data_IF_909209521417
#
_entry.id   IF_909209521417
#
_cell.length_a   1.000
_cell.length_b   1.000
_cell.length_c   1.000
_cell.angle_alpha   90.00
_cell.angle_beta   90.00
_cell.angle_gamma   90.00
#
_symmetry.space_group_name_H-M   'P 1'
#
loop_
_entity.id
_entity.type
_entity.pdbx_description
1 polymer ?
#
# COMPACT_ATOMS: atom_id res chain seq x y z
N UNK A 1 -20.45 -19.54 24.95
CA UNK A 1 -19.05 -17.59 25.12
C UNK A 1 -18.07 -18.90 24.96
N UNK A 2 -17.43 -18.96 23.92
CA UNK A 2 -15.79 -19.06 23.89
C UNK A 2 -14.90 -18.43 23.86
N UNK A 3 -14.29 -17.96 25.01
CA UNK A 3 -12.98 -17.15 25.13
C UNK A 3 -12.15 -16.78 24.34
N UNK A 4 -11.66 -15.85 23.74
CA UNK A 4 -10.19 -15.64 22.90
C UNK A 4 -9.06 -16.21 23.09
N UNK A 5 -9.44 -17.14 24.60
CA UNK A 5 -7.97 -17.82 25.03
C UNK A 5 -8.17 -19.30 24.44
N UNK A 6 -8.92 -19.92 24.23
CA UNK A 6 -9.40 -20.92 23.59
C UNK A 6 -9.16 -21.67 22.48
N UNK A 7 -8.81 -20.39 21.61
CA UNK A 7 -8.49 -19.96 19.83
C UNK A 7 -6.89 -20.53 20.06
N UNK A 8 -6.31 -20.23 20.86
CA UNK A 8 -4.33 -20.31 20.54
C UNK A 8 -4.19 -21.44 20.94
N UNK A 9 -4.69 -22.13 21.57
CA UNK A 9 -4.56 -23.80 21.52
C UNK A 9 -5.01 -25.01 20.19
N UNK A 10 -5.70 -24.18 19.40
CA UNK A 10 -5.47 -25.26 17.69
C UNK A 10 -3.88 -25.31 17.61
N UNK A 11 -3.38 -25.74 17.41
CA UNK A 11 -1.84 -25.87 16.71
C UNK A 11 -2.27 -26.02 15.40
N UNK A 12 -2.65 -25.29 14.54
CA UNK A 12 -2.95 -25.05 13.33
C UNK A 12 -1.20 -25.96 12.83
N UNK A 13 -0.45 -26.90 12.87
CA UNK A 13 0.49 -27.27 12.01
C UNK A 13 0.66 -26.20 10.36
N UNK A 14 1.40 -25.20 10.88
CA UNK A 14 1.87 -24.70 9.23
C UNK A 14 2.01 -25.68 8.16
N UNK A 15 1.10 -25.98 7.42
CA UNK A 15 1.48 -26.91 6.33
C UNK A 15 2.87 -27.23 6.04
N UNK A 16 3.68 -28.51 6.36
CA UNK A 16 4.88 -28.76 5.78
C UNK A 16 4.98 -28.18 4.33
N UNK A 17 5.31 -27.12 3.97
CA UNK A 17 5.72 -26.57 2.78
C UNK A 17 7.04 -26.58 3.19
N UNK A 18 7.70 -27.17 2.24
CA UNK A 18 9.01 -26.67 1.65
C UNK A 18 9.51 -25.71 2.01
N UNK A 19 10.85 -25.11 2.56
CA UNK A 19 10.98 -23.90 2.42
C UNK A 19 11.63 -22.69 1.12
N UNK A 20 12.21 -23.80 0.14
CA UNK A 20 12.14 -23.60 -1.26
C UNK A 20 11.19 -23.21 -1.79
N UNK A 21 10.12 -24.06 -1.74
CA UNK A 21 8.43 -23.74 -2.50
C UNK A 21 7.95 -22.73 -1.68
N UNK A 22 8.15 -22.22 0.10
CA UNK A 22 7.14 -21.28 0.69
C UNK A 22 8.08 -19.91 0.01
N UNK A 23 9.83 -19.94 -0.35
CA UNK A 23 10.11 -18.82 -0.52
C UNK A 23 9.97 -18.05 -2.67
N UNK A 24 9.93 -19.25 -3.44
CA UNK A 24 9.37 -18.56 -4.43
C UNK A 24 7.81 -18.51 -4.54
N UNK A 25 6.94 -19.24 -3.87
CA UNK A 25 5.27 -18.66 -3.47
C UNK A 25 5.45 -16.87 -3.00
N UNK A 26 6.36 -16.24 -2.36
CA UNK A 26 6.29 -15.68 -1.45
C UNK A 26 6.93 -14.51 -2.21
N UNK A 27 8.01 -14.64 -3.38
CA UNK A 27 8.51 -14.13 -4.42
C UNK A 27 7.34 -13.58 -5.22
N UNK A 28 7.06 -14.50 -5.99
CA UNK A 28 5.81 -14.67 -6.96
C UNK A 28 4.86 -13.38 -6.32
N UNK A 29 4.31 -13.76 -5.67
CA UNK A 29 3.26 -12.57 -4.71
C UNK A 29 4.05 -11.39 -4.78
N UNK A 30 5.42 -10.95 -4.11
CA UNK A 30 5.80 -9.94 -4.51
C UNK A 30 6.23 -9.05 -5.64
N UNK A 31 6.52 -10.05 -6.43
CA UNK A 31 6.48 -9.77 -8.10
C UNK A 31 5.36 -8.63 -8.13
N UNK A 32 4.07 -9.26 -8.05
CA UNK A 32 2.63 -8.58 -8.48
C UNK A 32 2.68 -7.32 -7.53
N UNK A 33 2.94 -7.48 -6.28
CA UNK A 33 3.19 -6.68 -5.69
C UNK A 33 4.34 -5.22 -5.87
N UNK A 34 5.31 -5.25 -6.92
CA UNK A 34 6.00 -4.45 -7.71
C UNK A 34 5.46 -4.08 -8.51
N UNK A 35 4.95 -4.89 -9.90
CA UNK A 35 4.25 -4.64 -10.79
C UNK A 35 2.27 -3.37 -9.87
N UNK A 36 2.02 -3.64 -8.97
CA UNK A 36 1.25 -2.51 -8.89
C UNK A 36 1.54 -1.20 -8.41
N UNK A 37 2.47 -1.49 -7.47
CA UNK A 37 3.39 -0.30 -6.96
C UNK A 37 3.72 0.58 -8.01
N UNK A 38 4.60 0.01 -8.98
CA UNK A 38 5.00 0.36 -9.97
C UNK A 38 3.89 1.18 -11.09
N UNK A 39 2.50 0.54 -11.10
CA UNK A 39 1.75 1.19 -12.03
C UNK A 39 0.99 2.84 -11.10
N UNK A 40 1.13 1.95 -10.16
CA UNK A 40 0.18 3.77 -9.31
C UNK A 40 0.96 4.52 -9.15
N UNK A 41 2.69 4.35 -8.88
CA UNK A 41 3.28 5.70 -8.87
C UNK A 41 4.12 5.95 -10.41
N UNK A 42 3.90 5.33 -10.94
CA UNK A 42 4.09 5.66 -12.45
C UNK A 42 3.40 6.78 -13.36
N UNK A 43 2.17 6.49 -12.95
CA UNK A 43 0.95 7.51 -13.44
C UNK A 43 1.47 9.04 -12.90
N UNK A 44 1.46 9.26 -11.88
CA UNK A 44 1.73 10.53 -11.41
C UNK A 44 3.15 11.33 -11.85
N UNK A 45 4.14 9.80 -11.94
CA UNK A 45 5.27 10.87 -12.75
C UNK A 45 5.74 11.34 -14.03
N UNK A 46 4.23 10.44 -14.63
CA UNK A 46 3.95 10.51 -16.62
C UNK A 46 2.87 11.23 -16.84
N UNK A 47 2.13 11.94 -15.45
CA UNK A 47 0.92 12.61 -15.62
C UNK A 47 1.26 14.22 -17.34
N UNK A 48 2.27 14.62 -16.69
CA UNK A 48 2.27 15.91 -17.62
C UNK A 48 2.49 15.02 -19.23
N UNK A 49 3.36 14.03 -19.50
CA UNK A 49 3.32 13.12 -20.66
C UNK A 49 1.96 12.31 -21.16
N UNK A 50 0.93 12.10 -20.42
CA UNK A 50 -0.30 11.91 -20.53
C UNK A 50 -1.24 12.93 -20.99
N UNK A 51 -1.21 14.24 -19.72
CA UNK A 51 -1.87 15.10 -20.38
C UNK A 51 -1.35 15.68 -21.78
N UNK A 52 -0.69 16.12 -21.93
CA UNK A 52 -0.17 16.56 -23.44
C UNK A 52 -0.33 15.10 -24.50
N UNK A 53 -0.69 13.96 -24.49
CA UNK A 53 -0.97 13.03 -25.03
C UNK A 53 -2.63 12.99 -25.73
N UNK A 54 -3.36 13.49 -24.53
CA UNK A 54 -4.78 13.49 -24.42
C UNK A 54 -5.08 14.81 -24.65
N UNK A 55 -4.67 15.60 -25.03
CA UNK A 55 -5.13 17.17 -25.15
C UNK A 55 -5.63 17.99 -24.09
N UNK A 56 -5.13 17.59 -22.54
CA UNK A 56 -5.95 18.08 -21.60
C UNK A 56 -4.76 18.99 -20.42
N UNK A 57 -5.17 19.52 -19.83
CA UNK A 57 -4.13 20.08 -18.49
C UNK A 57 -3.99 19.38 -17.62
N UNK A 58 -2.90 19.65 -17.02
CA UNK A 58 -2.14 18.79 -16.04
C UNK A 58 -3.07 18.66 -14.94
N UNK A 59 -3.98 19.54 -14.11
CA UNK A 59 -5.14 19.37 -13.37
C UNK A 59 -6.26 18.19 -13.69
N UNK A 60 -6.16 18.21 -14.85
CA UNK A 60 -7.17 17.28 -15.50
C UNK A 60 -7.13 15.77 -15.81
N UNK A 61 -5.48 16.03 -15.80
CA UNK A 61 -4.79 14.69 -15.84
C UNK A 61 -4.87 13.90 -14.64
N UNK A 62 -4.91 14.54 -13.48
CA UNK A 62 -5.11 14.32 -12.15
C UNK A 62 -5.67 12.94 -12.02
N UNK A 63 -7.18 12.70 -12.76
CA UNK A 63 -8.16 12.22 -13.37
C UNK A 63 -7.66 10.55 -13.57
N UNK A 64 -6.87 10.40 -14.33
CA UNK A 64 -6.20 9.14 -14.22
C UNK A 64 -5.60 8.82 -12.46
N UNK A 65 -5.11 9.31 -11.84
CA UNK A 65 -4.57 8.76 -10.83
C UNK A 65 -6.25 8.38 -9.56
N UNK A 66 -7.04 9.70 -9.94
CA UNK A 66 -7.87 9.26 -8.94
C UNK A 66 -8.97 8.74 -9.43
N UNK A 67 -9.07 8.47 -10.78
CA UNK A 67 -10.08 6.93 -11.51
C UNK A 67 -9.33 5.36 -10.70
N UNK A 68 -8.19 5.67 -10.96
CA UNK A 68 -7.29 4.39 -10.03
C UNK A 68 -7.53 3.75 -8.77
N UNK A 69 -7.70 5.17 -7.44
CA UNK A 69 -7.45 5.01 -6.02
C UNK A 69 -9.04 4.54 -6.27
N UNK A 70 -9.94 5.27 -6.58
CA UNK A 70 -11.57 4.98 -7.09
C UNK A 70 -12.12 3.64 -7.35
N UNK A 71 -11.17 3.05 -8.45
CA UNK A 71 -11.26 0.89 -8.78
C UNK A 71 -10.08 0.68 -7.89
N UNK A 72 -9.93 0.66 -6.77
CA UNK A 72 -9.14 0.16 -5.41
C UNK A 72 -10.14 0.04 -4.58
N UNK A 73 -10.65 0.98 -4.52
CA UNK A 73 -12.21 1.35 -3.57
C UNK A 73 -13.45 0.46 -3.65
N UNK A 74 -13.54 0.66 -4.58
CA UNK A 74 -14.90 -0.48 -5.34
C UNK A 74 -14.45 -2.11 -5.64
N UNK A 75 -13.13 -2.04 -6.08
CA UNK A 75 -12.68 -3.32 -6.44
C UNK A 75 -12.54 -4.17 -5.42
N UNK A 76 -12.07 -3.12 -4.23
CA UNK A 76 -11.56 -4.62 -2.81
C UNK A 76 -12.84 -5.33 -2.46
N UNK A 77 -13.99 -4.21 -1.74
CA UNK A 77 -15.08 -5.65 -1.06
C UNK A 77 -15.71 -6.27 -2.76
N UNK A 78 -15.97 -5.44 -3.73
CA UNK A 78 -16.50 -6.83 -4.85
C UNK A 78 -15.92 -7.63 -5.53
N UNK A 79 -14.35 -7.58 -5.69
CA UNK A 79 -14.03 -8.58 -6.17
C UNK A 79 -13.41 -9.77 -4.58
N UNK A 80 -13.46 -8.89 -3.61
CA UNK A 80 -13.57 -9.78 -2.57
C UNK A 80 -14.59 -11.07 -2.40
N UNK A 81 -15.60 -10.57 -2.22
CA UNK A 81 -17.09 -10.87 -2.12
C UNK A 81 -17.32 -11.92 -3.55
N UNK A 82 -17.58 -11.82 -4.77
CA UNK A 82 -17.33 -12.32 -5.70
C UNK A 82 -16.48 -13.18 -6.23
N UNK A 83 -14.96 -13.28 -5.92
CA UNK A 83 -13.93 -14.37 -6.01
C UNK A 83 -13.80 -15.19 -4.66
N UNK A 84 -14.63 -14.76 -3.19
CA UNK A 84 -14.93 -15.72 -2.38
C UNK A 84 -14.83 -17.71 -2.48
N UNK A 85 -15.43 -17.96 -3.35
CA UNK A 85 -15.51 -19.28 -3.43
C UNK A 85 -14.98 -20.17 -4.79
N UNK A 86 -13.86 -19.63 -5.10
CA UNK A 86 -12.86 -19.73 -6.22
C UNK A 86 -11.67 -20.15 -5.31
N UNK A 87 -10.66 -20.99 -5.94
CA UNK A 87 -9.45 -21.18 -5.21
C UNK A 87 -8.05 -20.09 -5.23
N UNK A 88 -7.70 -19.84 -4.54
CA UNK A 88 -6.53 -18.15 -4.16
C UNK A 88 -5.88 -18.58 -4.97
N UNK A 89 -5.04 -19.41 -5.62
CA UNK A 89 -4.12 -19.39 -6.92
C UNK A 89 -5.04 -18.72 -7.89
N UNK A 90 -5.75 -19.41 -8.30
CA UNK A 90 -6.81 -19.24 -9.53
C UNK A 90 -7.03 -17.74 -9.45
N UNK A 91 -7.46 -17.23 -8.27
CA UNK A 91 -7.86 -15.48 -8.36
C UNK A 91 -6.98 -14.91 -8.51
N UNK A 92 -5.75 -15.44 -7.66
CA UNK A 92 -4.61 -14.28 -7.62
C UNK A 92 -3.45 -14.64 -9.49
N UNK A 93 -3.92 -14.89 -9.95
CA UNK A 93 -3.27 -15.29 -11.13
C UNK A 93 -4.14 -14.72 -11.96
N UNK A 94 -5.60 -14.99 -11.91
CA UNK A 94 -5.81 -14.15 -12.75
C UNK A 94 -6.24 -12.68 -12.57
N UNK A 95 -6.46 -12.27 -11.25
CA UNK A 95 -6.22 -10.81 -10.84
C UNK A 95 -5.10 -9.90 -11.54
N UNK A 96 -3.59 -10.72 -11.70
CA UNK A 96 -2.23 -10.22 -12.17
C UNK A 96 -2.99 -10.37 -13.74
N UNK A 97 -3.29 -11.54 -14.19
CA UNK A 97 -3.48 -11.61 -15.64
C UNK A 97 -4.44 -10.45 -16.11
N UNK A 98 -5.67 -10.11 -15.70
CA UNK A 98 -6.38 -8.79 -15.84
C UNK A 98 -5.99 -8.14 -15.63
N UNK A 99 -5.19 -7.46 -14.56
CA UNK A 99 -4.40 -6.31 -14.21
C UNK A 99 -3.33 -6.31 -15.43
N UNK A 100 -2.57 -7.19 -15.77
CA UNK A 100 -1.77 -7.11 -17.41
C UNK A 100 -2.45 -6.61 -18.41
N UNK A 101 -3.54 -6.85 -18.64
CA UNK A 101 -4.49 -6.30 -19.86
C UNK A 101 -5.06 -5.14 -19.87
N UNK A 102 -5.17 -4.49 -18.10
CA UNK A 102 -5.81 -3.30 -18.92
C UNK A 102 -4.63 -2.06 -18.50
N UNK A 103 -3.44 -2.72 -18.23
CA UNK A 103 -2.29 -1.52 -18.30
C UNK A 103 -1.70 -2.34 -19.40
N UNK A 104 -1.82 -3.05 -20.37
CA UNK A 104 -1.34 -2.81 -21.60
C UNK A 104 -2.27 -2.12 -22.57
N UNK A 105 -3.70 -2.22 -22.13
CA UNK A 105 -5.12 -1.84 -23.11
C UNK A 105 -4.48 -0.13 -22.95
N UNK A 106 -4.24 0.26 -21.99
CA UNK A 106 -3.70 2.01 -21.37
C UNK A 106 -2.82 2.26 -22.79
N UNK A 107 -2.09 1.47 -22.99
CA UNK A 107 -0.95 1.97 -23.91
C UNK A 107 -1.32 2.18 -25.61
N UNK A 108 -2.75 1.64 -25.59
CA UNK A 108 -2.84 1.71 -27.07
C UNK A 108 -4.40 3.06 -27.21
N UNK A 109 -4.24 4.17 -26.51
CA UNK A 109 -5.19 5.01 -26.40
C UNK A 109 -4.51 6.32 -25.92
N UNK A 110 -5.17 7.36 -27.06
CA UNK A 110 -4.68 8.37 -26.10
C UNK A 110 -5.46 9.54 -25.72
N UNK A 111 -7.10 8.67 -26.24
CA UNK A 111 -8.63 9.56 -25.56
C UNK A 111 -8.78 9.63 -24.01
N UNK A 112 -8.96 11.14 -23.42
CA UNK A 112 -8.85 11.40 -22.13
C UNK A 112 -9.99 10.06 -21.47
N UNK A 113 -11.04 9.92 -21.70
CA UNK A 113 -12.13 8.96 -21.15
C UNK A 113 -11.81 7.73 -21.04
N UNK A 114 -11.35 7.35 -22.07
CA UNK A 114 -10.63 5.71 -22.42
C UNK A 114 -9.80 5.47 -21.54
N UNK A 115 -8.86 6.45 -21.26
CA UNK A 115 -8.03 6.11 -20.48
C UNK A 115 -8.07 6.53 -18.54
N UNK A 116 -9.07 7.39 -18.49
CA UNK A 116 -10.05 7.13 -17.28
C UNK A 116 -10.44 5.76 -16.90
N UNK A 117 -11.54 5.41 -18.41
CA UNK A 117 -12.13 4.40 -17.87
C UNK A 117 -10.73 3.26 -17.41
N UNK A 118 -10.03 3.06 -18.29
CA UNK A 118 -9.04 2.27 -18.49
C UNK A 118 -8.18 2.35 -17.19
N UNK A 119 -7.65 3.27 -16.13
CA UNK A 119 -7.16 3.45 -15.32
C UNK A 119 -8.00 3.00 -13.77
N UNK A 120 -9.62 3.12 -14.25
CA UNK A 120 -10.62 2.63 -13.32
C UNK A 120 -10.48 0.99 -13.60
N UNK A 121 -10.55 0.48 -14.49
CA UNK A 121 -10.43 -0.69 -14.40
C UNK A 121 -9.37 -1.66 -14.08
N UNK A 122 -8.17 -1.20 -14.12
CA UNK A 122 -6.50 -1.15 -13.48
C UNK A 122 -6.83 -1.44 -12.42
N UNK A 123 -6.90 -0.57 -11.20
CA UNK A 123 -7.59 -0.35 -10.07
C UNK A 123 -8.16 -1.18 -9.15
N UNK A 124 -9.36 -2.21 -10.09
CA UNK A 124 -10.37 -2.91 -9.41
C UNK A 124 -9.34 -4.30 -8.61
N UNK A 125 -8.45 -4.68 -9.68
CA UNK A 125 -7.89 -5.99 -8.83
C UNK A 125 -6.69 -5.65 -7.69
N UNK A 126 -6.06 -4.23 -7.67
CA UNK A 126 -5.38 -3.56 -7.05
C UNK A 126 -5.70 -4.52 -5.22
N UNK A 127 -6.72 -3.94 -4.48
CA UNK A 127 -7.08 -4.07 -2.74
C UNK A 127 -7.16 -5.36 -2.77
N UNK A 128 -8.02 -6.49 -3.26
CA UNK A 128 -8.07 -8.16 -3.61
C UNK A 128 -6.85 -8.61 -3.25
N UNK A 129 -5.82 -8.02 -4.36
CA UNK A 129 -4.95 -8.52 -4.59
C UNK A 129 -3.95 -8.84 -3.33
N UNK A 130 -3.89 -7.74 -2.55
CA UNK A 130 -3.05 -7.41 -1.70
C UNK A 130 -4.09 -8.32 -0.41
N UNK A 131 -5.06 -8.40 -0.17
CA UNK A 131 -5.99 -8.79 0.76
C UNK A 131 -5.49 -10.42 0.68
N UNK A 132 -5.58 -10.84 -0.77
CA UNK A 132 -5.11 -12.40 -1.12
C UNK A 132 -3.68 -13.07 -0.73
N UNK A 133 -3.47 -12.16 -1.12
CA UNK A 133 -1.39 -12.79 -1.43
C UNK A 133 -0.86 -12.19 -0.04
N UNK A 134 -1.18 -11.50 0.73
CA UNK A 134 -0.68 -11.04 2.14
C UNK A 134 -1.34 -12.49 3.10
N UNK A 135 -2.63 -12.69 2.86
CA UNK A 135 -3.19 -13.80 3.33
C UNK A 135 -2.71 -15.33 2.98
N UNK A 136 -2.11 -14.94 1.74
CA UNK A 136 -1.44 -16.56 1.07
C UNK A 136 -0.26 -16.60 1.78
N UNK A 137 1.00 -15.73 1.79
CA UNK A 137 1.83 -15.13 2.78
C UNK A 137 1.60 -15.68 4.04
N UNK A 138 0.47 -15.22 5.03
CA UNK A 138 0.51 -15.42 6.35
C UNK A 138 0.27 -16.96 6.49
N UNK A 139 -0.75 -17.60 5.84
CA UNK A 139 -0.63 -19.18 5.85
C UNK A 139 0.47 -20.32 5.37
N UNK A 140 1.14 -19.74 5.29
CA UNK A 140 2.56 -20.86 4.64
C UNK A 140 3.46 -20.63 6.13
N UNK A 141 3.53 -19.66 6.80
CA UNK A 141 4.24 -19.48 8.17
C UNK A 141 3.57 -19.67 9.44
N UNK A 142 4.54 -19.89 10.28
CA UNK A 142 3.75 -20.04 11.81
C UNK A 142 2.92 -18.77 12.40
N UNK A 143 2.43 -18.55 13.05
CA UNK A 143 1.42 -17.18 13.57
C UNK A 143 2.48 -16.06 14.37
N UNK A 144 3.82 -16.62 14.79
CA UNK A 144 4.45 -15.75 15.39
C UNK A 144 5.73 -14.89 14.29
N UNK A 145 5.05 -15.39 12.86
CA UNK A 145 6.37 -14.91 11.43
C UNK A 145 5.04 -14.25 10.50
N UNK A 146 3.86 -14.67 10.70
CA UNK A 146 2.57 -13.78 9.91
C UNK A 146 3.63 -12.54 9.07
N UNK A 147 3.49 -11.26 10.01
CA UNK A 147 3.89 -10.40 9.73
C UNK A 147 5.00 -9.75 9.04
N UNK A 148 6.53 -10.93 9.06
CA UNK A 148 7.37 -10.44 8.68
C UNK A 148 6.50 -11.94 7.01
N UNK A 149 5.99 -12.48 6.73
CA UNK A 149 5.26 -12.84 5.58
C UNK A 149 4.87 -11.87 4.59
N UNK A 150 3.67 -11.06 5.21
CA UNK A 150 3.10 -9.90 4.46
C UNK A 150 3.91 -8.92 4.70
N UNK A 151 5.12 -8.59 5.19
CA UNK A 151 6.43 -7.70 5.40
C UNK A 151 6.76 -8.19 3.48
N UNK A 152 7.51 -9.30 3.37
CA UNK A 152 7.33 -9.34 2.01
C UNK A 152 6.99 -9.65 0.80
N UNK A 153 5.76 -9.75 0.90
CA UNK A 153 4.97 -9.34 -0.33
C UNK A 153 4.70 -8.20 -0.20
N UNK A 154 4.49 -7.53 1.02
CA UNK A 154 4.60 -5.72 0.69
C UNK A 154 5.98 -4.96 0.46
N UNK A 155 7.12 -5.71 0.60
CA UNK A 155 8.37 -5.47 0.06
C UNK A 155 8.34 -5.02 -1.40
N UNK A 156 7.58 -5.74 -1.96
CA UNK A 156 7.16 -5.60 -4.24
C UNK A 156 6.79 -3.80 -3.76
N UNK A 157 6.21 -3.63 -3.08
CA UNK A 157 5.45 -2.21 -3.40
C UNK A 157 6.46 -0.94 -2.85
N UNK A 158 7.19 -1.43 -1.50
CA UNK A 158 8.51 -0.45 -1.11
C UNK A 158 9.07 -0.36 -2.57
N UNK A 159 9.79 -1.42 -2.46
CA UNK A 159 10.78 -1.33 -4.14
C UNK A 159 10.27 -0.87 -5.08
N UNK A 160 9.00 -1.02 -5.48
CA UNK A 160 8.47 0.08 -6.51
C UNK A 160 9.01 1.47 -6.60
N UNK A 161 8.63 1.75 -5.00
CA UNK A 161 8.81 3.46 -4.80
C UNK A 161 10.42 3.65 -5.35
N UNK A 162 11.21 2.85 -4.83
CA UNK A 162 13.15 3.31 -4.75
C UNK A 162 13.18 2.83 -6.39
N UNK A 163 12.69 2.38 -7.17
CA UNK A 163 13.26 0.95 -8.60
C UNK A 163 11.81 1.14 -9.52
N UNK A 164 10.96 1.02 -9.54
CA UNK A 164 9.97 0.70 -10.12
C UNK A 164 9.45 1.98 -10.91
N UNK A 165 9.08 2.57 -10.11
CA UNK A 165 8.33 4.16 -10.45
C UNK A 165 9.33 5.00 -11.37
N UNK A 166 10.60 5.16 -10.71
CA UNK A 166 11.95 5.94 -11.05
C UNK A 166 12.11 5.55 -12.52
N UNK A 167 12.18 4.35 -12.58
CA UNK A 167 12.45 3.10 -13.79
C UNK A 167 11.59 3.35 -15.05
N UNK A 168 10.55 3.03 -14.69
CA UNK A 168 9.50 3.10 -15.71
C UNK A 168 8.67 4.51 -15.91
N UNK A 169 9.19 5.61 -15.16
CA UNK A 169 9.44 6.90 -15.55
C UNK A 169 10.24 7.39 -16.38
N UNK A 170 11.30 7.24 -15.98
CA UNK A 170 12.89 7.05 -17.41
C UNK A 170 12.44 6.64 -18.34
N UNK A 171 12.02 5.67 -18.45
CA UNK A 171 11.64 4.55 -20.12
C UNK A 171 10.58 5.36 -20.39
N UNK A 172 8.95 5.98 -20.03
CA UNK A 172 7.93 6.25 -20.43
C UNK A 172 8.68 7.98 -21.00
N UNK A 173 9.44 8.34 -20.44
CA UNK A 173 9.81 10.02 -21.01
C UNK A 173 11.09 9.71 -21.91
N UNK A 174 11.56 8.91 -22.61
CA UNK A 174 12.66 7.87 -23.21
C UNK A 174 12.09 7.85 -24.99
N UNK A 175 10.85 6.70 -24.99
CA UNK A 175 10.25 6.09 -25.57
C UNK A 175 8.50 6.61 -25.55
N UNK A 176 8.15 7.11 -25.02
CA UNK A 176 6.89 7.40 -24.75
C UNK A 176 6.31 7.25 -23.67
N UNK A 177 5.39 7.60 -22.64
CA UNK A 177 4.36 7.34 -21.41
C UNK A 177 3.82 5.75 -21.60
N UNK A 178 3.52 5.08 -22.87
CA UNK A 178 2.61 3.99 -23.26
C UNK A 178 3.89 2.81 -23.02
N UNK A 179 4.94 3.30 -23.03
CA UNK A 179 6.12 2.06 -23.08
C UNK A 179 5.99 1.50 -21.14
N UNK A 180 6.07 2.71 -20.40
CA UNK A 180 5.63 2.29 -19.20
C UNK A 180 4.30 1.47 -18.25
N UNK A 181 3.44 1.56 -19.07
CA UNK A 181 1.78 0.95 -19.22
C UNK A 181 2.40 -0.84 -19.44
N UNK A 182 3.09 -0.87 -20.98
CA UNK A 182 3.31 -1.88 -21.60
C UNK A 182 4.56 -3.32 -20.18
N UNK A 183 5.51 -1.94 -20.02
CA UNK A 183 6.59 -2.84 -19.09
C UNK A 183 5.83 -3.10 -17.61
N UNK A 184 4.78 -2.36 -16.82
CA UNK A 184 3.47 -2.74 -15.83
C UNK A 184 3.10 -3.79 -16.22
N UNK A 185 2.15 -4.12 -17.41
CA UNK A 185 1.73 -5.01 -18.30
C UNK A 185 2.40 -6.53 -18.07
N UNK A 186 3.95 -6.26 -18.40
CA UNK A 186 4.77 -7.29 -18.46
C UNK A 186 5.05 -8.00 -17.03
N UNK A 187 5.42 -7.03 -16.03
CA UNK A 187 5.36 -7.29 -14.86
C UNK A 187 4.43 -7.73 -14.16
N UNK A 188 3.62 -7.70 -14.78
CA UNK A 188 2.35 -8.46 -13.78
C UNK A 188 1.76 -10.04 -14.67
N UNK A 189 1.95 -10.05 -15.97
CA UNK A 189 2.25 -10.96 -16.77
C UNK A 189 3.42 -11.83 -15.96
N UNK A 190 4.05 -11.50 -15.65
CA UNK A 190 5.23 -12.48 -14.86
C UNK A 190 5.19 -12.72 -13.35
N UNK A 191 4.36 -11.87 -12.93
CA UNK A 191 3.95 -12.27 -11.68
C UNK A 191 2.39 -13.40 -11.88
N UNK A 192 1.97 -13.51 -12.71
CA UNK A 192 0.85 -14.46 -13.17
C UNK A 192 1.56 -15.77 -13.18
N UNK A 193 2.03 -16.04 -14.06
CA UNK A 193 2.86 -16.72 -14.60
C UNK A 193 3.69 -17.94 -13.05
N UNK A 194 5.05 -16.86 -12.34
CA UNK A 194 5.54 -17.29 -10.93
C UNK A 194 4.00 -17.81 -10.01
N UNK A 195 3.07 -17.16 -10.24
CA UNK A 195 2.06 -17.60 -8.75
C UNK A 195 1.37 -18.78 -9.63
N UNK A 196 1.31 -18.59 -11.12
CA UNK A 196 0.98 -20.22 -11.24
C UNK A 196 1.75 -21.51 -11.34
N UNK A 197 2.96 -21.40 -11.34
CA UNK A 197 4.16 -22.46 -10.88
C UNK A 197 4.31 -22.61 -9.36
N UNK A 198 4.55 -21.52 -8.70
CA UNK A 198 4.92 -21.57 -7.61
C UNK A 198 4.47 -21.19 -6.00
N UNK A 199 2.93 -21.08 -6.39
CA UNK A 199 2.21 -20.77 -5.48
C UNK A 199 1.23 -22.31 -4.89
N UNK A 200 1.39 -22.67 -4.34
CA UNK A 200 0.66 -24.18 -4.01
C UNK A 200 -1.06 -24.41 -4.11
N UNK A 201 -1.65 -25.02 -4.78
CA UNK A 201 -3.12 -24.97 -4.99
C UNK A 201 -4.12 -25.42 -3.81
N UNK A 202 -3.39 -25.79 -2.83
CA UNK A 202 -3.78 -26.85 -1.58
C UNK A 202 -3.62 -25.98 -0.27
N UNK A 203 -2.98 -24.79 -0.35
CA UNK A 203 -2.75 -24.19 0.39
C UNK A 203 -4.16 -23.93 1.68
N UNK A 204 -3.78 -24.45 2.64
CA UNK A 204 -5.27 -24.76 3.55
C UNK A 204 -6.23 -23.45 4.27
N UNK A 205 -6.50 -22.47 3.09
CA UNK A 205 -6.72 -21.72 3.00
C UNK A 205 -8.43 -21.90 2.86
N UNK A 206 -9.45 -22.13 4.16
CA UNK A 206 -10.92 -22.49 3.59
C UNK A 206 -11.40 -21.38 2.33
N UNK A 207 -12.03 -22.61 1.51
CA UNK A 207 -12.97 -21.50 1.06
C UNK A 207 -13.92 -20.89 1.48
N UNK A 208 -13.76 -19.79 1.00
CA UNK A 208 -14.98 -18.77 2.39
C UNK A 208 -16.24 -18.68 1.29
N UNK A 209 -17.77 -18.45 1.94
CA UNK A 209 -18.51 -17.87 1.38
C UNK A 209 -18.34 -16.56 1.07
N UNK A 210 -19.23 -15.72 -0.19
CA UNK A 210 -19.59 -14.26 -0.07
C UNK A 210 -20.45 -14.04 1.32
N UNK A 211 -20.98 -14.52 2.19
CA UNK A 211 -21.33 -14.29 3.30
C UNK A 211 -20.52 -14.17 4.44
N UNK A 212 -19.69 -14.77 4.54
CA UNK A 212 -18.32 -15.22 5.24
C UNK A 212 -17.43 -13.84 5.44
N UNK A 213 -17.16 -13.83 4.10
CA UNK A 213 -16.75 -12.59 3.67
C UNK A 213 -16.29 -11.01 4.44
N UNK A 214 -18.31 -10.94 3.90
CA UNK A 214 -19.26 -9.44 4.90
C UNK A 214 -18.85 -9.72 5.74
N UNK A 215 -18.89 -10.92 7.08
CA UNK A 215 -18.37 -10.78 8.39
C UNK A 215 -17.60 -9.90 8.75
N UNK A 216 -16.60 -9.87 7.95
CA UNK A 216 -15.44 -8.71 8.32
C UNK A 216 -15.71 -7.33 8.93
N UNK A 217 -17.12 -7.04 8.18
CA UNK A 217 -17.92 -5.64 8.32
C UNK A 217 -18.86 -5.50 9.41
N UNK A 218 -19.12 -6.88 10.60
CA UNK A 218 -19.58 -7.48 11.28
C UNK A 218 -18.61 -6.58 12.93
N UNK A 219 -17.00 -6.62 12.57
CA UNK A 219 -16.10 -6.61 13.31
C UNK A 219 -15.74 -5.50 13.71
N UNK A 220 -16.17 -4.66 14.77
CA UNK A 220 -16.36 -3.16 15.40
C UNK A 220 -14.54 -2.61 15.05
N UNK A 221 -13.42 -3.73 15.38
CA UNK A 221 -12.20 -3.82 15.70
C UNK A 221 -11.46 -3.53 14.18
N UNK A 222 -11.87 -4.07 12.42
CA UNK A 222 -11.86 -3.72 11.40
C UNK A 222 -12.27 -2.48 10.97
N UNK A 223 -13.24 -2.20 11.91
CA UNK A 223 -13.29 -0.51 11.60
C UNK A 223 -12.31 0.38 12.05
N UNK A 224 -12.44 -0.02 13.55
CA UNK A 224 -11.33 1.06 14.03
C UNK A 224 -10.10 1.17 13.60
N UNK A 225 -9.48 0.22 12.96
CA UNK A 225 -8.38 -0.30 12.55
C UNK A 225 -8.54 0.40 10.79
N UNK A 226 -9.35 0.55 10.09
CA UNK A 226 -9.56 1.05 8.78
C UNK A 226 -9.56 2.42 8.89
N UNK A 227 -10.17 3.14 10.01
CA UNK A 227 -10.29 4.63 10.50
C UNK A 227 -8.69 5.00 10.54
N UNK A 228 -8.30 4.28 11.75
CA UNK A 228 -7.23 4.37 12.06
C UNK A 228 -6.03 4.67 10.93
N UNK A 229 -5.82 3.89 9.81
CA UNK A 229 -5.10 3.84 8.66
C UNK A 229 -5.91 4.68 7.76
N UNK A 230 -6.88 5.41 7.28
CA UNK A 230 -7.36 6.30 6.71
C UNK A 230 -7.20 7.80 7.05
N UNK A 231 -6.86 7.90 8.78
CA UNK A 231 -6.54 9.13 9.28
C UNK A 231 -5.35 9.34 9.11
N UNK A 232 -4.75 7.75 9.80
CA UNK A 232 -2.77 8.12 10.73
C UNK A 232 -2.13 8.22 9.39
N UNK A 233 -2.14 7.27 8.14
CA UNK A 233 -1.62 7.09 7.22
C UNK A 233 -1.76 8.66 6.69
N UNK A 234 -2.84 9.29 6.20
CA UNK A 234 -2.71 10.83 5.46
C UNK A 234 -1.99 11.26 5.98
N UNK A 235 -1.25 11.60 7.17
CA UNK A 235 0.12 11.66 7.48
C UNK A 235 1.08 12.02 6.46
N UNK A 236 1.66 10.47 6.69
CA UNK A 236 2.28 10.55 5.24
C UNK A 236 2.18 11.32 3.86
N UNK A 237 0.67 11.22 3.79
CA UNK A 237 0.73 11.58 2.06
C UNK A 237 0.50 12.82 1.88
N UNK A 238 0.13 13.63 3.18
CA UNK A 238 0.27 15.28 3.35
C UNK A 238 1.41 15.78 3.10
N UNK A 239 2.55 15.01 3.73
CA UNK A 239 3.90 15.18 3.57
C UNK A 239 4.47 14.92 2.32
N UNK A 240 4.28 13.42 1.97
CA UNK A 240 4.95 12.77 0.89
C UNK A 240 4.24 13.64 -0.93
N UNK A 241 3.07 14.31 -0.96
CA UNK A 241 2.64 14.77 -2.21
C UNK A 241 3.75 16.17 -2.01
N UNK A 242 3.75 16.80 -1.34
CA UNK A 242 4.37 18.64 -1.38
C UNK A 242 5.83 18.19 -1.29
N UNK A 243 6.71 17.21 -1.39
CA UNK A 243 7.89 17.03 -0.34
C UNK A 243 8.95 17.46 -1.73
N UNK A 244 8.71 17.58 -2.84
CA UNK A 244 9.10 17.60 -3.79
C UNK A 244 9.13 19.52 -3.70
N UNK A 245 8.13 20.36 -4.12
CA UNK A 245 7.66 21.51 -3.31
C UNK A 245 8.51 21.94 -1.79
N UNK A 246 8.45 21.23 -1.25
CA UNK A 246 9.21 21.86 0.13
C UNK A 246 10.53 21.72 -0.11
N UNK A 247 11.52 20.60 -0.48
CA UNK A 247 12.63 20.29 -1.27
C UNK A 247 13.47 21.79 -1.67
N UNK A 248 12.61 21.90 -3.18
CA UNK A 248 13.01 22.87 -4.04
C UNK A 248 12.62 24.29 -3.37
N UNK A 249 11.34 24.88 -2.65
CA UNK A 249 11.12 25.78 -2.24
C UNK A 249 11.63 26.34 -0.64
N UNK A 250 11.81 25.15 0.16
CA UNK A 250 12.01 25.77 1.59
C UNK A 250 13.38 25.30 1.79
N UNK A 251 13.50 24.26 1.29
CA UNK A 251 15.43 23.44 1.45
C UNK A 251 16.30 24.12 1.14
N UNK A 252 15.80 24.80 -0.53
CA UNK A 252 16.76 25.08 -1.29
C UNK A 252 17.50 24.43 -2.40
N UNK A 253 16.99 23.02 -2.32
CA UNK A 253 17.63 21.84 -3.47
C UNK A 253 17.26 22.43 -5.01
N UNK A 254 18.64 22.46 -5.66
CA UNK A 254 18.39 22.50 -6.64
C UNK A 254 17.37 21.18 -7.68
N UNK A 255 16.35 21.77 -8.47
CA UNK A 255 15.79 20.13 -9.52
C UNK A 255 16.57 18.85 -10.03
N UNK A 256 18.02 19.64 -10.04
CA UNK A 256 18.69 18.57 -10.18
C UNK A 256 18.89 17.04 -9.20
N UNK A 257 18.91 17.64 -7.85
CA UNK A 257 19.19 16.52 -7.06
C UNK A 257 17.52 16.19 -6.26
N UNK A 258 16.70 16.52 -6.66
CA UNK A 258 15.37 16.43 -6.44
C UNK A 258 15.35 14.54 -6.45
N UNK A 259 15.41 14.16 -8.18
CA UNK A 259 15.57 12.62 -8.07
C UNK A 259 16.44 12.35 -7.46
N UNK A 260 17.34 12.45 -6.47
CA UNK A 260 18.39 11.71 -5.70
C UNK A 260 17.70 11.53 -4.65
N UNK A 261 17.04 12.60 -3.31
CA UNK A 261 16.60 12.62 -2.86
C UNK A 261 15.17 11.78 -2.21
N UNK A 262 14.61 12.29 -3.52
CA UNK A 262 13.27 11.66 -2.90
C UNK A 262 13.45 10.15 -2.73
N UNK A 263 14.02 9.44 -3.62
CA UNK A 263 14.18 7.88 -3.42
C UNK A 263 14.42 6.96 -1.93
N UNK A 264 15.17 8.20 -1.37
CA UNK A 264 15.31 8.43 0.02
C UNK A 264 14.34 7.75 1.13
N UNK A 265 12.81 8.43 0.70
CA UNK A 265 11.97 8.39 1.37
C UNK A 265 11.74 6.80 1.08
N UNK A 266 11.67 5.63 -0.37
CA UNK A 266 11.37 4.35 -0.72
C UNK A 266 12.39 4.17 0.60
N UNK A 267 13.37 4.03 0.22
CA UNK A 267 14.19 3.59 0.91
C UNK A 267 13.95 3.17 2.64
N UNK A 268 13.59 4.19 3.12
CA UNK A 268 13.06 4.33 4.51
C UNK A 268 12.35 3.46 4.77
N UNK A 269 11.32 3.24 3.48
CA UNK A 269 10.12 2.48 3.28
C UNK A 269 10.29 0.99 3.39
N UNK A 270 11.28 0.65 2.75
CA UNK A 270 11.84 -0.62 2.95
C UNK A 270 12.44 -0.96 3.71
N UNK A 271 13.29 0.15 4.36
CA UNK A 271 14.32 -0.31 5.73
C UNK A 271 13.17 -0.46 7.19
N UNK A 272 12.09 0.54 6.86
CA UNK A 272 10.82 0.30 7.79
C UNK A 272 9.60 -0.80 7.41
N UNK A 273 9.87 -1.05 6.33
CA UNK A 273 8.55 -2.52 6.30
C UNK A 273 9.90 -3.82 6.71
N UNK A 274 10.54 -4.05 6.83
CA UNK A 274 11.74 -5.06 6.77
C UNK A 274 12.02 -5.44 8.13
N UNK A 275 12.05 -3.96 9.03
CA UNK A 275 12.76 -3.90 10.73
C UNK A 275 11.23 -3.81 11.27
N UNK A 276 10.51 -3.19 10.77
CA UNK A 276 9.02 -3.56 11.39
C UNK A 276 8.49 -4.84 11.90
N UNK A 277 8.30 -5.27 11.42
CA UNK A 277 7.63 -7.10 11.64
C UNK A 277 8.77 -8.12 12.41
N UNK A 278 10.39 -7.52 12.45
CA UNK A 278 10.90 -7.88 13.25
C UNK A 278 10.77 -7.66 14.36
N UNK A 279 10.67 -6.35 14.60
CA UNK A 279 10.05 -5.54 16.21
C UNK A 279 8.29 -6.07 16.93
N UNK A 280 8.24 -6.61 15.97
CA UNK A 280 6.52 -7.14 15.94
C UNK A 280 6.78 -8.57 16.99
N UNK A 281 7.43 -9.66 16.46
CA UNK A 281 7.93 -10.98 16.95
C UNK A 281 8.68 -10.42 18.43
N UNK A 282 9.46 -9.75 18.28
CA UNK A 282 9.96 -9.55 20.09
C UNK A 282 8.95 -8.59 20.82
N UNK A 283 8.09 -7.73 20.71
CA UNK A 283 7.54 -6.86 21.38
C UNK A 283 5.88 -7.14 21.23
N UNK A 284 5.40 -7.48 20.45
CA UNK A 284 4.06 -7.85 19.96
C UNK A 284 3.65 -6.76 18.73
N UNK A 285 2.12 -7.05 18.38
CA UNK A 285 1.89 -6.13 17.12
C UNK A 285 1.42 -5.02 17.62
N UNK A 286 0.48 -5.07 18.58
CA UNK A 286 0.10 -3.66 18.77
C UNK A 286 1.11 -2.27 19.69
N UNK A 287 1.52 -2.81 20.43
CA UNK A 287 2.68 -2.17 21.07
C UNK A 287 3.81 -1.52 19.61
N UNK A 288 4.07 -2.70 19.01
CA UNK A 288 4.44 -2.55 17.74
C UNK A 288 3.62 -1.02 16.56
N UNK A 289 2.39 -1.36 16.68
CA UNK A 289 1.88 0.12 15.92
C UNK A 289 2.23 1.04 16.59
N UNK A 290 1.85 1.09 18.02
CA UNK A 290 1.95 2.04 18.71
C UNK A 290 3.03 2.79 18.60
N UNK A 291 4.07 2.50 18.64
CA UNK A 291 5.54 3.10 18.70
C UNK A 291 5.48 3.66 17.11
N UNK A 292 5.35 2.87 16.14
CA UNK A 292 5.65 3.31 14.60
C UNK A 292 4.39 4.51 14.43
N UNK A 293 3.56 4.84 14.87
CA UNK A 293 3.00 5.80 14.70
C UNK A 293 3.20 7.00 15.58
N UNK A 294 3.68 6.80 16.92
CA UNK A 294 4.27 7.93 17.50
C UNK A 294 5.67 8.53 17.24
N UNK A 295 6.49 6.91 16.45
CA UNK A 295 7.61 8.13 15.58
C UNK A 295 7.07 8.48 14.53
N UNK A 296 6.23 8.06 13.48
CA UNK A 296 5.89 8.81 12.89
C UNK A 296 5.40 9.84 13.02
N UNK A 297 4.38 10.12 14.01
CA UNK A 297 4.29 11.81 14.39
C UNK A 297 5.42 12.37 14.64
N UNK A 298 6.49 11.76 15.45
CA UNK A 298 7.58 12.89 15.71
C UNK A 298 8.43 13.05 14.47
N UNK A 299 8.61 12.16 13.72
CA UNK A 299 9.31 12.62 12.51
C UNK A 299 8.75 13.43 11.37
N UNK A 300 7.32 13.36 11.34
CA UNK A 300 6.87 14.58 10.50
C UNK A 300 6.98 15.88 11.34
N UNK A 301 6.36 16.01 12.50
CA UNK A 301 7.11 17.11 13.50
C UNK A 301 8.49 17.69 13.00
N UNK A 302 8.99 16.60 13.14
CA UNK A 302 10.78 17.51 13.08
C UNK A 302 11.26 17.20 11.55
N UNK A 303 10.50 16.77 10.43
CA UNK A 303 10.39 17.61 9.25
C UNK A 303 10.27 18.75 8.91
N UNK A 304 9.58 18.96 9.91
CA UNK A 304 9.08 20.76 9.66
C UNK A 304 10.82 21.80 10.08
N UNK A 305 11.08 21.19 10.47
CA UNK A 305 12.80 21.54 11.20
C UNK A 305 13.85 21.78 9.92
N UNK A 306 14.19 20.37 10.04
CA UNK A 306 15.08 19.77 9.29
C UNK A 306 14.55 20.53 7.12
N UNK A 307 13.44 20.50 7.21
CA UNK A 307 13.32 21.13 5.63
C UNK A 307 13.87 22.23 5.20
N UNK A 308 14.21 22.79 6.36
CA UNK A 308 15.12 24.36 5.68
C UNK A 308 16.29 24.19 5.76
N UNK A 309 17.26 22.93 6.19
CA UNK A 309 18.67 22.73 5.29
C UNK A 309 18.31 21.70 4.14
N UNK A 310 19.11 21.75 3.26
CA UNK A 310 19.24 20.61 2.29
C UNK A 310 19.59 19.41 2.26
N UNK A 311 21.17 19.14 3.25
CA UNK A 311 21.14 18.05 3.68
C UNK A 311 20.43 17.56 4.93
N UNK A 312 19.86 18.24 5.95
CA UNK A 312 18.65 17.71 6.88
C UNK A 312 17.53 17.37 6.51
N UNK A 313 17.24 17.77 5.28
CA UNK A 313 15.76 17.30 4.34
C UNK A 313 16.06 16.28 3.89
N UNK A 314 17.30 15.58 3.04
CA UNK A 314 17.48 14.57 2.95
C UNK A 314 17.34 13.35 3.65
N UNK A 315 18.12 13.92 5.03
CA UNK A 315 17.73 12.52 5.77
C UNK A 315 16.61 12.94 6.67
N UNK A 316 15.72 14.11 6.87
CA UNK A 316 13.96 14.06 6.53
C UNK A 316 13.40 13.11 6.04
N UNK A 317 13.43 13.04 4.58
CA UNK A 317 13.09 12.33 3.82
C UNK A 317 13.16 10.64 3.99
N UNK A 318 14.72 10.23 4.54
CA UNK A 318 14.68 8.84 4.96
C UNK A 318 13.78 8.25 6.31
N UNK A 319 14.13 9.55 6.76
CA UNK A 319 13.00 8.58 7.81
C UNK A 319 11.71 9.36 8.02
N UNK A 320 11.10 9.93 7.31
CA UNK A 320 9.59 9.98 6.75
C UNK A 320 9.42 8.51 6.05
N UNK A 321 10.13 8.10 5.31
CA UNK A 321 9.71 5.78 4.54
C UNK A 321 9.91 5.80 5.92
N UNK A 322 10.70 5.85 7.08
CA UNK A 322 10.29 4.27 7.72
C UNK A 322 9.04 4.77 8.60
N UNK A 323 8.29 5.73 8.73
CA UNK A 323 6.81 5.23 9.11
C UNK A 323 6.17 4.17 8.47
N UNK A 324 6.70 3.93 7.49
CA UNK A 324 5.87 2.51 6.90
C UNK A 324 6.26 1.17 7.39
N UNK A 325 6.71 1.01 8.82
CA UNK A 325 7.10 0.13 9.98
C UNK A 325 6.18 -0.94 10.12
N UNK A 326 5.36 -0.07 10.18
CA UNK A 326 4.16 -0.76 11.25
C UNK A 326 2.60 -1.57 9.65
N UNK A 327 2.98 -1.03 8.96
CA UNK A 327 2.01 -1.17 7.65
C UNK A 327 1.87 -2.69 7.47
N UNK A 328 3.15 -3.47 7.49
CA UNK A 328 2.56 -5.04 7.13
C UNK A 328 2.27 -5.60 8.56
N UNK A 329 2.08 -5.34 9.62
CA UNK A 329 1.84 -5.94 11.22
C UNK A 329 0.22 -5.42 11.13
N UNK A 330 -0.06 -4.05 10.79
CA UNK A 330 -1.19 -3.70 10.61
C UNK A 330 -2.20 -4.36 9.68
N UNK A 331 -1.38 -4.94 8.19
CA UNK A 331 -2.11 -5.73 7.56
C UNK A 331 -2.47 -7.03 8.10
N UNK A 332 -1.45 -7.83 8.19
CA UNK A 332 -1.97 -9.19 9.23
C UNK A 332 -2.85 -8.61 10.34
N UNK A 333 -2.93 -7.72 11.22
CA UNK A 333 -3.58 -7.53 12.06
C UNK A 333 -5.24 -7.56 11.67
N UNK A 334 -5.47 -6.73 10.94
CA UNK A 334 -6.58 -6.24 10.60
C UNK A 334 -7.22 -7.90 9.87
N UNK A 335 -6.48 -8.66 9.25
CA UNK A 335 -6.74 -10.34 8.39
C UNK A 335 -7.11 -10.79 10.13
N UNK A 336 -6.32 -10.94 10.84
CA UNK A 336 -6.68 -11.49 12.00
C UNK A 336 -7.72 -11.69 13.01
N UNK A 337 -8.28 -10.06 13.27
CA UNK A 337 -9.60 -9.66 13.85
C UNK A 337 -10.49 -9.98 12.96
N UNK A 338 -10.61 -10.09 11.88
CA UNK A 338 -12.13 -10.36 10.39
C UNK A 338 -12.15 -11.65 10.93
N UNK A 339 -11.65 -12.74 11.36
CA UNK A 339 -11.76 -13.95 11.49
C UNK A 339 -12.51 -14.63 10.45
N UNK A 340 -13.37 -14.87 10.04
CA UNK A 340 -13.52 -15.92 9.11
C UNK A 340 -13.86 -14.32 7.48
N UNK A 341 -13.98 -13.15 7.67
CA UNK A 341 -13.45 -12.31 6.51
C UNK A 341 -12.34 -11.37 6.18
N UNK A 342 -11.53 -12.70 6.46
CA UNK A 342 -9.77 -11.97 6.02
C UNK A 342 -9.61 -11.08 4.97
N UNK A 343 -10.06 -11.68 3.92
CA UNK A 343 -9.77 -11.36 2.35
C UNK A 343 -10.39 -10.03 2.21
N UNK A 344 -11.80 -9.47 2.58
CA UNK A 344 -12.12 -8.39 2.65
C UNK A 344 -11.65 -7.74 3.42
N UNK A 345 -11.22 -7.81 4.52
CA UNK A 345 -11.01 -6.89 5.85
C UNK A 345 -8.54 -6.29 5.35
N UNK A 346 -8.21 -7.36 4.30
CA UNK A 346 -7.15 -7.12 3.86
C UNK A 346 -7.36 -6.96 2.94
N UNK A 347 -8.26 -6.31 1.66
CA UNK A 347 -8.75 -5.86 0.96
C UNK A 347 -9.21 -4.31 0.91
N UNK A 348 -10.07 -4.23 2.12
CA UNK A 348 -10.13 -2.79 2.45
C UNK A 348 -9.02 -2.28 2.99
N UNK A 349 -7.96 -2.70 3.83
CA UNK A 349 -6.66 -2.22 3.97
C UNK A 349 -6.39 -0.94 3.21
N UNK A 350 -6.40 -1.41 1.49
CA UNK A 350 -5.94 -1.01 0.58
C UNK A 350 -7.15 0.60 0.43
N UNK A 351 -8.05 -0.09 0.12
CA UNK A 351 -8.88 1.14 0.12
C UNK A 351 -8.64 2.14 1.26
N UNK A 352 -8.65 2.03 2.21
CA UNK A 352 -8.45 2.97 3.77
C UNK A 352 -6.85 3.71 3.12
N UNK A 353 -6.17 2.93 2.76
CA UNK A 353 -5.01 3.54 2.37
C UNK A 353 -5.27 4.39 0.90
N UNK A 354 -5.96 4.13 0.28
CA UNK A 354 -5.79 5.53 -0.86
C UNK A 354 -6.75 6.29 -0.29
N UNK A 355 -8.23 5.98 0.57
CA UNK A 355 -8.46 7.14 1.11
C UNK A 355 -7.71 8.43 1.98
N UNK A 356 -6.53 7.52 3.16
CA UNK A 356 -5.38 8.10 3.27
C UNK A 356 -4.94 8.92 2.76
N UNK A 357 -4.36 8.18 1.42
CA UNK A 357 -3.55 9.54 0.30
C UNK A 357 -4.16 10.62 -0.18
N UNK A 358 -5.68 10.25 -0.30
CA UNK A 358 -6.62 11.37 -1.23
C UNK A 358 -6.71 12.40 -0.21
N UNK A 359 -6.92 11.88 1.47
CA UNK A 359 -7.17 12.65 2.39
C UNK A 359 -6.04 13.71 3.19
N UNK A 360 -4.86 13.22 2.94
CA UNK A 360 -3.71 13.91 3.21
C UNK A 360 -3.32 14.47 2.12
N UNK A 361 -3.46 14.35 0.58
CA UNK A 361 -2.91 15.59 -0.31
C UNK A 361 -3.94 16.55 -0.17
N UNK A 362 -5.51 16.49 0.02
CA UNK A 362 -6.32 17.40 0.52
C UNK A 362 -5.76 18.03 1.60
N UNK A 363 -5.54 17.59 2.97
CA UNK A 363 -5.47 18.38 3.81
C UNK A 363 -3.60 19.15 3.65
N UNK A 364 -2.87 18.60 2.88
CA UNK A 364 -2.06 19.42 2.66
C UNK A 364 -2.39 20.62 1.59
N UNK A 365 -3.05 20.26 0.50
CA UNK A 365 -3.47 21.49 -0.01
C UNK A 365 -4.25 22.67 0.86
N UNK A 366 -5.41 22.60 1.53
CA UNK A 366 -5.62 22.80 2.45
C UNK A 366 -5.06 24.32 3.36
N UNK A 367 -3.85 23.96 3.78
CA UNK A 367 -3.00 24.50 4.62
C UNK A 367 -2.22 25.68 3.61
N UNK A 368 -1.82 25.21 2.26
CA UNK A 368 -1.38 25.91 1.20
C UNK A 368 -2.19 26.60 0.60
N UNK A 369 -3.74 26.85 0.57
CA UNK A 369 -4.77 27.51 0.33
C UNK A 369 -4.93 28.96 1.05
N UNK A 370 -4.76 28.48 2.84
CA UNK A 370 -4.69 29.23 3.82
C UNK A 370 -3.33 30.17 3.69
N UNK A 371 -2.55 30.00 2.76
CA UNK A 371 -1.38 30.55 2.70
C UNK A 371 -0.14 30.34 3.25
N UNK A 372 -0.18 29.21 3.92
CA UNK A 372 1.25 28.54 4.54
C UNK A 372 2.10 28.38 3.66
N UNK A 373 3.22 28.00 4.39
CA UNK A 373 4.26 27.71 3.23
C UNK A 373 4.29 25.85 3.00
N UNK A 374 5.55 25.57 2.45
CA UNK A 374 5.23 23.77 2.20
C UNK A 374 5.61 22.84 3.16
N UNK A 375 6.42 23.57 4.19
CA UNK A 375 6.52 22.58 5.20
C UNK A 375 5.75 22.35 6.32
N UNK A 376 4.55 23.27 6.81
CA UNK A 376 3.27 23.18 7.22
C UNK A 376 2.78 22.00 7.37
N UNK A 377 2.89 21.25 5.70
CA UNK A 377 2.19 20.08 5.32
C UNK A 377 2.59 19.21 6.38
N UNK A 378 4.27 18.86 7.01
CA UNK A 378 4.62 18.24 7.51
C UNK A 378 3.88 18.61 9.19
N UNK A 379 3.46 19.12 9.80
CA UNK A 379 2.76 19.74 11.00
C UNK A 379 1.67 18.92 11.21
N UNK A 380 0.46 19.32 9.54
CA UNK A 380 -0.60 18.57 9.54
C UNK A 380 -0.68 17.03 9.39
N UNK A 381 0.00 16.85 8.67
CA UNK A 381 0.96 15.72 8.59
C UNK A 381 1.54 14.67 9.81
N UNK A 382 1.76 15.62 10.83
CA UNK A 382 2.15 15.15 12.45
C UNK A 382 0.64 14.96 12.70
N UNK A 383 -0.18 15.71 13.12
CA UNK A 383 -1.69 16.28 13.96
C UNK A 383 -2.66 14.91 13.08
N UNK A 384 -2.34 14.74 12.13
CA UNK A 384 -3.26 13.54 11.50
C UNK A 384 -3.17 12.23 11.83
N UNK A 385 -1.46 11.63 11.82
CA UNK A 385 -1.15 10.53 12.56
C UNK A 385 -1.15 10.47 13.67
N UNK A 386 -1.18 11.69 14.80
CA UNK A 386 -1.48 11.82 16.20
C UNK A 386 -2.75 11.29 16.46
N UNK A 387 -4.07 11.72 15.41
CA UNK A 387 -5.39 11.35 15.31
C UNK A 387 -5.53 9.56 14.84
N UNK A 388 -4.82 9.10 14.21
CA UNK A 388 -4.71 7.90 14.02
C UNK A 388 -4.05 7.09 15.41
N UNK A 389 -3.19 7.99 16.06
CA UNK A 389 -2.73 7.30 16.97
C UNK A 389 -3.71 6.97 18.03
N UNK A 390 -4.37 7.82 18.56
CA UNK A 390 -5.24 8.24 19.61
C UNK A 390 -6.57 7.05 19.14
N UNK A 391 -7.21 6.65 17.79
CA UNK A 391 -8.29 6.07 17.51
C UNK A 391 -7.16 4.44 17.57
N UNK A 392 -6.48 4.23 17.20
CA UNK A 392 -5.63 3.03 17.62
C UNK A 392 -5.88 2.60 19.24
N UNK A 393 -5.18 4.02 20.29
CA UNK A 393 -5.16 3.61 21.59
C UNK A 393 -6.50 3.14 22.31
N UNK A 394 -7.52 3.99 21.77
CA UNK A 394 -9.11 3.78 21.96
C UNK A 394 -9.01 1.87 21.63
N UNK A 395 -8.90 1.78 20.16
CA UNK A 395 -9.47 0.19 19.69
C UNK A 395 -8.32 -1.02 20.45
N UNK A 396 -7.12 -0.66 20.80
CA UNK A 396 -6.41 -0.82 21.68
C UNK A 396 -6.82 -1.52 22.98
N UNK A 397 -7.47 -0.76 23.72
CA UNK A 397 -8.18 -0.21 25.26
C UNK A 397 -9.25 -1.04 24.91
N UNK A 398 -10.44 -0.94 23.99
CA UNK A 398 -11.29 -1.73 23.58
C UNK A 398 -11.42 -3.78 23.68
N UNK A 399 -10.24 -3.69 22.68
CA UNK A 399 -9.72 -5.27 22.46
C UNK A 399 -9.25 -5.64 24.09
N UNK A 400 -8.49 -4.82 24.56
CA UNK A 400 -8.05 -5.74 26.12
C UNK A 400 -9.54 -5.72 26.96
N UNK A 401 -10.77 -5.73 26.75
CA UNK A 401 -11.91 -5.42 27.52
C UNK A 401 -12.97 -6.54 27.16
N UNK A 402 -12.50 -6.99 25.94
CA UNK A 402 -13.54 -8.10 25.71
C UNK A 402 -12.55 -9.18 24.99
#
# INVERSE_FOLDING_TARGET
>A
MMTVRNFHKQNILAPEINSRTRYWAILALAVGSFAIGTAEFVAMGLQPEMARSSSVDIPTAGQYISAYALGVVIGAPLLAVTTAAFSRKTVLAGLMFFYALANIASAFFSDFNTLVVLRFISGLPHGIYFGLATLAAASMVEINERSKAVGYVMLGLTIATVLGAPSATWIGQLVGWQSAFILVGALALLSCLLIWEFLPSDLKLAKTSPFRELSALKQKQVWFLLLMVSIGASGLFSVFTYIKSTLMHISGVSLEWVPFIMPLVGLGMVVGNLLGPQFAVKIGVSPLIFFSMLWSTFVFFLFFFLSHAPLMAAFGCFFIGTSFAAMPSIQAKIMDVAFHGQILAGALMQSAFNIANALGAESGAWVLKLGYSYEYTAVVGSALTLCGLVIFCFSWYMEKRT
#
